data_IF_138812205270
#
_entry.id   IF_138812205270
#
_cell.length_a   1.000
_cell.length_b   1.000
_cell.length_c   1.000
_cell.angle_alpha   90.00
_cell.angle_beta   90.00
_cell.angle_gamma   90.00
#
_symmetry.space_group_name_H-M   'P 1'
#
loop_
_entity.id
_entity.type
_entity.pdbx_description
1 polymer ?
#
# COMPACT_ATOMS: atom_id res chain seq x y z
N UNK A 1 6.26 7.06 32.30
CA UNK A 1 5.71 5.71 31.50
C UNK A 1 4.17 6.73 30.89
N UNK A 2 4.25 7.12 29.64
CA UNK A 2 3.15 8.24 29.45
C UNK A 2 1.92 6.97 29.44
N UNK A 3 0.70 7.72 29.93
CA UNK A 3 -0.46 7.18 29.53
C UNK A 3 -1.25 7.54 28.38
N UNK A 4 -0.81 6.79 27.12
CA UNK A 4 -1.51 7.36 25.88
C UNK A 4 -2.56 7.35 25.68
N UNK A 5 -2.87 8.42 25.34
CA UNK A 5 -3.77 8.85 25.37
C UNK A 5 -4.91 8.21 24.89
N UNK A 6 -6.28 7.84 24.97
CA UNK A 6 -7.14 6.85 24.72
C UNK A 6 -8.26 7.42 23.32
N UNK A 7 -7.70 8.48 22.94
CA UNK A 7 -8.57 9.39 22.00
C UNK A 7 -7.65 9.58 20.88
N UNK A 8 -6.25 8.99 20.87
CA UNK A 8 -5.47 9.29 19.39
C UNK A 8 -5.91 8.38 18.43
N UNK A 9 -6.48 8.74 17.78
CA UNK A 9 -6.86 7.92 16.44
C UNK A 9 -5.76 6.78 15.96
N UNK A 10 -5.60 5.78 16.31
CA UNK A 10 -4.87 4.72 15.75
C UNK A 10 -5.12 4.71 14.04
N UNK A 11 -3.39 4.49 13.96
CA UNK A 11 -3.50 4.39 12.20
C UNK A 11 -3.72 2.87 11.80
N UNK A 12 -4.55 2.38 11.19
CA UNK A 12 -5.04 1.12 9.87
C UNK A 12 -4.38 1.24 8.53
N UNK A 13 -3.31 0.27 8.55
CA UNK A 13 -3.14 -0.02 7.45
C UNK A 13 -4.04 -0.80 6.22
N UNK A 14 -4.33 -0.20 5.34
CA UNK A 14 -4.57 -0.67 3.93
C UNK A 14 -4.35 -1.35 2.57
N UNK A 15 -4.91 -2.39 2.26
CA UNK A 15 -4.73 -2.20 0.86
C UNK A 15 -5.68 -2.06 -0.12
N UNK A 16 -5.28 -1.56 -1.02
CA UNK A 16 -6.20 -1.72 -2.22
C UNK A 16 -6.73 -2.86 -2.89
N UNK A 17 -8.05 -2.83 -2.93
CA UNK A 17 -8.84 -3.69 -3.84
C UNK A 17 -9.93 -3.55 -5.00
N UNK A 18 -9.59 -4.01 -6.65
CA UNK A 18 -10.56 -3.98 -7.46
C UNK A 18 -11.50 -4.86 -6.99
N UNK A 19 -12.95 -4.47 -7.61
CA UNK A 19 -13.74 -5.75 -7.42
C UNK A 19 -14.21 -5.75 -8.60
N UNK A 20 -13.91 -7.48 -9.12
CA UNK A 20 -13.58 -7.38 -11.17
C UNK A 20 -15.25 -7.78 -11.32
N UNK A 21 -14.97 -6.61 -12.75
CA UNK A 21 -16.41 -6.79 -13.66
C UNK A 21 -16.77 -5.02 -13.02
N UNK A 22 -16.52 -4.90 -11.96
CA UNK A 22 -16.90 -3.45 -11.65
C UNK A 22 -15.74 -2.25 -11.19
N UNK A 23 -16.17 -1.00 -11.75
CA UNK A 23 -15.08 -0.34 -11.83
C UNK A 23 -15.36 0.70 -9.98
N UNK A 24 -15.55 -0.29 -9.03
CA UNK A 24 -15.16 0.16 -7.59
C UNK A 24 -13.83 -0.52 -6.60
N UNK A 25 -13.18 0.26 -6.20
CA UNK A 25 -12.24 0.12 -5.20
C UNK A 25 -12.65 0.13 -3.83
N UNK A 26 -11.82 -0.57 -2.85
CA UNK A 26 -12.08 -0.90 -1.66
C UNK A 26 -10.49 -0.88 -1.22
N UNK A 27 -10.55 0.03 0.23
CA UNK A 27 -9.58 -0.31 1.15
C UNK A 27 -10.14 -1.61 1.84
N UNK A 28 -9.22 -2.64 2.04
CA UNK A 28 -8.89 -3.68 2.80
C UNK A 28 -8.21 -3.32 4.08
N UNK A 29 -9.26 -3.19 5.15
CA UNK A 29 -8.43 -3.05 6.09
C UNK A 29 -7.58 -4.46 7.21
N UNK A 30 -6.97 -5.05 7.04
CA UNK A 30 -6.43 -6.29 7.04
C UNK A 30 -6.57 -6.64 8.87
N UNK A 31 -6.42 -5.75 9.88
CA UNK A 31 -6.54 -5.84 11.09
C UNK A 31 -7.16 -4.97 11.40
N UNK A 32 -8.20 -4.61 11.74
CA UNK A 32 -8.86 -3.44 12.58
C UNK A 32 -8.11 -3.14 14.00
N UNK A 33 -7.16 -2.19 14.79
CA UNK A 33 -6.89 -1.86 16.15
C UNK A 33 -8.10 -1.78 17.15
N UNK A 34 -9.75 -2.32 16.67
CA UNK A 34 -10.13 -2.19 18.33
C UNK A 34 -10.65 -3.77 18.18
N UNK A 35 -11.09 -4.34 17.22
CA UNK A 35 -11.72 -5.39 17.17
C UNK A 35 -11.00 -6.56 16.26
N UNK A 36 -9.49 -6.30 15.82
CA UNK A 36 -8.71 -7.17 15.37
C UNK A 36 -9.22 -7.97 13.97
N UNK A 37 -10.27 -7.79 13.74
CA UNK A 37 -10.97 -8.25 12.09
C UNK A 37 -11.14 -7.30 11.16
N UNK A 38 -11.15 -8.10 9.92
CA UNK A 38 -10.58 -7.50 8.61
C UNK A 38 -11.70 -6.48 8.41
N UNK A 39 -12.09 -5.32 7.59
CA UNK A 39 -12.86 -4.19 7.56
C UNK A 39 -13.07 -3.96 6.07
N UNK A 40 -13.48 -3.44 5.16
CA UNK A 40 -13.89 -3.09 4.39
C UNK A 40 -14.71 -1.43 3.76
N UNK A 41 -14.07 -0.29 3.40
CA UNK A 41 -13.99 1.04 3.08
C UNK A 41 -14.02 1.42 1.63
N UNK A 42 -14.89 1.97 1.26
CA UNK A 42 -15.17 2.32 -0.34
C UNK A 42 -13.89 3.08 -0.72
N UNK A 43 -13.10 3.07 -1.52
CA UNK A 43 -12.24 3.74 -2.23
C UNK A 43 -12.30 4.64 -3.23
N UNK A 44 -13.82 4.77 -3.82
CA UNK A 44 -14.41 5.29 -4.81
C UNK A 44 -14.09 4.34 -6.19
N UNK A 45 -14.62 5.00 -7.20
CA UNK A 45 -14.15 4.38 -8.78
C UNK A 45 -13.38 4.76 -9.29
N UNK A 46 -12.84 3.51 -9.66
CA UNK A 46 -10.90 3.69 -10.97
C UNK A 46 -10.75 4.79 -11.45
N UNK A 47 -11.82 6.14 -11.63
CA UNK A 47 -11.68 7.07 -12.18
C UNK A 47 -11.40 7.80 -11.12
N UNK A 48 -11.57 8.01 -9.80
CA UNK A 48 -10.87 8.51 -8.96
C UNK A 48 -9.78 8.36 -8.20
N UNK A 49 -8.60 9.12 -7.87
CA UNK A 49 -7.50 8.99 -7.15
C UNK A 49 -8.10 8.35 -5.97
N UNK A 50 -7.93 7.11 -5.64
CA UNK A 50 -7.98 6.10 -4.52
C UNK A 50 -7.03 6.88 -3.28
N UNK A 51 -6.57 7.96 -3.54
CA UNK A 51 -5.45 8.64 -2.05
C UNK A 51 -6.74 9.28 -1.28
N UNK A 52 -7.40 10.13 -1.85
CA UNK A 52 -8.23 11.22 -1.63
C UNK A 52 -9.42 10.08 -1.06
N UNK A 53 -9.42 9.09 -0.99
CA UNK A 53 -9.82 8.50 0.36
C UNK A 53 -9.29 8.14 1.82
N UNK A 54 -7.90 8.20 1.63
CA UNK A 54 -7.40 8.01 2.35
C UNK A 54 -7.39 8.67 3.89
N UNK A 55 -7.81 8.75 4.93
CA UNK A 55 -7.80 10.08 6.21
C UNK A 55 -8.89 9.05 7.44
N UNK A 56 -9.73 10.12 7.95
CA UNK A 56 -10.09 9.48 8.91
C UNK A 56 -11.70 9.09 8.82
N UNK A 57 -11.54 7.47 9.05
CA UNK A 57 -12.93 6.77 8.67
C UNK A 57 -13.27 5.86 10.26
N UNK A 58 -15.16 5.80 10.24
CA UNK A 58 -15.36 5.63 11.47
C UNK A 58 -14.85 4.31 11.48
N UNK A 59 -15.03 3.31 12.49
CA UNK A 59 -14.61 1.69 12.85
C UNK A 59 -16.08 0.90 12.45
N UNK A 60 -16.52 0.27 11.21
CA UNK A 60 -17.38 -0.78 10.94
C UNK A 60 -18.06 -1.19 12.16
N UNK A 61 -16.73 -1.64 13.51
CA UNK A 61 -17.02 -2.24 14.77
C UNK A 61 -17.25 -1.49 15.63
N UNK A 62 -17.06 -0.28 15.59
CA UNK A 62 -17.42 0.52 17.05
C UNK A 62 -17.34 2.32 15.99
N UNK A 63 -19.00 2.35 15.76
CA UNK A 63 -18.91 4.06 14.93
C UNK A 63 -18.32 5.34 15.61
N UNK A 64 -18.24 4.61 17.13
CA UNK A 64 -18.35 5.68 17.74
C UNK A 64 -16.59 6.13 18.28
N UNK A 65 -15.58 5.34 17.45
CA UNK A 65 -14.44 5.18 17.15
C UNK A 65 -14.07 5.53 15.71
N UNK A 66 -13.41 6.56 15.42
CA UNK A 66 -12.19 6.65 14.10
C UNK A 66 -10.91 6.22 14.46
N UNK A 67 -11.04 6.17 13.24
CA UNK A 67 -9.02 5.24 13.19
C UNK A 67 -8.46 6.06 11.54
N UNK A 68 -7.22 6.31 11.55
CA UNK A 68 -7.16 6.81 10.02
C UNK A 68 -6.40 5.49 9.18
N UNK A 69 -6.69 5.93 7.61
CA UNK A 69 -6.99 4.92 7.17
C UNK A 69 -4.83 5.29 6.28
N UNK A 70 -4.07 4.76 6.44
CA UNK A 70 -3.11 4.88 6.11
C UNK A 70 -2.35 3.99 5.06
N UNK A 71 -1.75 3.95 3.81
CA UNK A 71 -0.99 3.38 3.14
C UNK A 71 0.17 2.32 3.94
N UNK A 72 0.19 1.16 3.45
CA UNK A 72 1.75 0.29 4.34
C UNK A 72 2.98 1.23 3.87
N UNK A 73 4.10 1.07 4.49
CA UNK A 73 5.17 1.87 3.98
C UNK A 73 5.57 0.70 3.17
N UNK A 74 5.80 1.39 1.92
CA UNK A 74 6.29 0.57 0.58
C UNK A 74 7.62 0.01 1.01
N UNK A 75 8.14 -0.90 0.85
CA UNK A 75 9.28 -2.19 0.94
C UNK A 75 10.31 -1.48 0.03
N UNK A 76 11.24 -0.38 1.19
CA UNK A 76 12.32 0.04 0.14
C UNK A 76 12.91 -0.90 -0.58
N UNK A 77 13.11 -0.81 -2.32
CA UNK A 77 13.50 -1.38 -3.40
C UNK A 77 14.97 -0.99 -2.89
N UNK A 78 16.22 -2.27 -2.45
CA UNK A 78 17.59 -2.32 -2.32
C UNK A 78 17.60 -1.83 -3.48
N UNK A 79 18.96 -0.87 -3.77
CA UNK A 79 19.38 -0.49 -4.84
C UNK A 79 20.34 -1.09 -5.66
N UNK A 80 20.42 -2.63 -5.43
CA UNK A 80 21.24 -3.42 -5.97
C UNK A 80 20.19 -4.13 -7.38
N UNK A 81 19.28 -4.12 -7.58
CA UNK A 81 18.75 -4.77 -8.91
C UNK A 81 19.14 -4.34 -9.91
N UNK A 82 19.27 -2.92 -9.89
CA UNK A 82 18.87 -1.93 -11.52
C UNK A 82 20.89 -1.93 -11.80
N UNK A 83 21.24 -2.17 -10.29
CA UNK A 83 23.18 -2.03 -10.87
C UNK A 83 22.98 -3.61 -11.60
N UNK A 84 22.67 -4.25 -10.95
CA UNK A 84 22.92 -6.49 -11.40
C UNK A 84 22.12 -6.43 -12.61
N UNK A 85 21.03 -5.87 -13.18
CA UNK A 85 20.39 -5.71 -14.75
C UNK A 85 21.55 -4.79 -15.00
N UNK A 86 21.81 -4.20 -15.26
CA UNK A 86 22.50 -3.33 -15.66
C UNK A 86 24.05 -3.66 -16.11
N UNK A 87 24.91 -4.46 -15.39
CA UNK A 87 26.13 -5.26 -15.32
C UNK A 87 25.66 -6.55 -16.65
N UNK A 88 24.36 -7.22 -16.61
CA UNK A 88 24.14 -8.39 -17.33
C UNK A 88 24.01 -7.69 -18.94
N UNK A 89 23.93 -6.35 -19.09
CA UNK A 89 23.53 -6.06 -20.28
C UNK A 89 24.72 -5.57 -20.98
N UNK A 90 25.81 -5.00 -19.89
CA UNK A 90 27.25 -4.75 -19.91
C UNK A 90 28.36 -5.65 -21.06
N UNK A 91 27.61 -6.98 -20.29
CA UNK A 91 28.68 -8.26 -19.88
C UNK A 91 28.33 -8.36 -21.36
N UNK A 92 26.70 -8.52 -22.05
CA UNK A 92 26.51 -9.22 -23.60
C UNK A 92 26.87 -8.32 -24.44
N UNK A 93 27.01 -6.86 -24.16
CA UNK A 93 27.63 -6.05 -25.68
C UNK A 93 28.99 -6.42 -25.52
N UNK A 94 29.73 -6.44 -25.08
CA UNK A 94 30.86 -6.88 -25.01
C UNK A 94 31.64 -8.02 -25.50
N UNK A 95 30.83 -9.07 -25.45
CA UNK A 95 30.85 -10.31 -26.72
C UNK A 95 30.92 -10.11 -28.04
N UNK A 96 29.58 -9.23 -28.36
CA UNK A 96 29.61 -8.95 -29.75
C UNK A 96 30.54 -8.06 -30.86
N UNK A 97 31.51 -7.50 -29.72
CA UNK A 97 32.71 -6.27 -30.46
C UNK A 97 33.75 -6.91 -30.75
N UNK A 98 33.99 -8.23 -29.68
CA UNK A 98 35.54 -9.32 -30.23
C UNK A 98 35.09 -10.22 -31.65
N UNK A 99 33.87 -10.14 -32.34
CA UNK A 99 34.06 -11.15 -33.38
C UNK A 99 34.06 -10.90 -34.48
N UNK A 100 34.94 -9.05 -34.84
CA UNK A 100 34.48 -8.38 -35.84
C UNK A 100 35.69 -7.97 -36.45
N UNK A 101 37.09 -8.74 -36.23
CA UNK A 101 38.13 -8.88 -36.86
C UNK A 101 38.58 -9.68 -37.35
#
# INVERSE_FOLDING_TARGET
MAKKDRRTPQQAFVTLRDMPGTRVMFWVVDACPYCGERHLHVAGNIRSDPGESLGEHPAPCQPDRTYELALPPQPKKKGGKDARRKARRDAKTDVWDEDTW
#
